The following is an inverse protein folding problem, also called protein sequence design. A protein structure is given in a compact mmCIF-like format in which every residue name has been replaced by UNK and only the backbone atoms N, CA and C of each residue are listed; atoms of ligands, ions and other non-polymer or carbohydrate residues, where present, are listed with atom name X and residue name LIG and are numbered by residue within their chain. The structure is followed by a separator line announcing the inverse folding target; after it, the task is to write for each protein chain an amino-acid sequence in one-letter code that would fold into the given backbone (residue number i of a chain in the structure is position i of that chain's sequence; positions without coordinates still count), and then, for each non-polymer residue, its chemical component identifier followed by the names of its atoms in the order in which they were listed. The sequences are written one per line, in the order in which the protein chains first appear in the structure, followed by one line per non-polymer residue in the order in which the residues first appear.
data_IF_586758474437
#
_entry.id   IF_586758474437
#
_cell.length_a   1.000
_cell.length_b   1.000
_cell.length_c   1.000
_cell.angle_alpha   90.00
_cell.angle_beta   90.00
_cell.angle_gamma   90.00
#
_symmetry.space_group_name_H-M   'P 1'
#
loop_
_entity.id
_entity.type
_entity.pdbx_description
1 polymer ?
#
# COMPACT_ATOMS: atom_id res chain seq x y z
N UNK A 1 -11.66 23.20 3.48
CA UNK A 1 -10.93 23.85 2.23
C UNK A 1 -10.04 23.01 1.62
N UNK A 2 -9.90 23.59 0.24
CA UNK A 2 -8.85 22.51 -0.47
C UNK A 2 -7.70 22.82 -0.85
N UNK A 3 -6.57 22.11 -0.55
CA UNK A 3 -5.28 22.30 -0.10
C UNK A 3 -4.95 23.05 -1.44
N UNK A 4 -5.68 22.77 -2.67
CA UNK A 4 -5.66 23.08 -3.98
C UNK A 4 -6.09 24.60 -4.02
N UNK A 5 -7.10 25.36 -3.50
CA UNK A 5 -7.29 26.62 -3.56
C UNK A 5 -6.61 27.18 -3.08
N UNK A 6 -6.56 27.03 -1.46
CA UNK A 6 -5.59 28.12 -0.66
C UNK A 6 -4.10 28.08 -1.40
N UNK A 7 -3.42 27.07 -2.08
CA UNK A 7 -2.37 27.45 -2.71
C UNK A 7 -2.55 28.19 -3.88
N UNK A 8 -3.01 28.02 -4.45
CA UNK A 8 -3.58 28.72 -6.13
C UNK A 8 -3.51 30.05 -6.35
N UNK A 9 -4.83 30.35 -4.70
CA UNK A 9 -4.74 31.97 -4.14
C UNK A 9 -3.88 32.95 -3.72
N UNK A 10 -2.71 32.10 -3.00
CA UNK A 10 -1.19 32.42 -2.90
C UNK A 10 -0.78 32.93 -4.11
N UNK A 11 -0.34 31.77 -5.15
CA UNK A 11 0.25 32.19 -6.27
C UNK A 11 -0.40 33.27 -7.21
N UNK A 12 -1.72 33.21 -7.10
CA UNK A 12 -2.09 34.03 -7.95
C UNK A 12 -1.80 36.03 -7.45
N UNK A 13 -2.51 35.50 -5.87
CA UNK A 13 -1.75 37.39 -5.00
C UNK A 13 -0.34 37.58 -5.36
N UNK A 14 0.51 36.74 -5.31
CA UNK A 14 2.02 37.12 -5.36
C UNK A 14 2.30 37.56 -7.08
N UNK A 15 1.72 36.52 -8.14
CA UNK A 15 1.76 37.52 -9.44
C UNK A 15 1.09 38.68 -9.64
N UNK A 16 -0.11 38.68 -9.53
CA UNK A 16 -1.13 39.96 -10.20
C UNK A 16 -0.44 41.02 -9.22
N UNK A 17 0.07 41.07 -7.60
CA UNK A 17 0.94 42.03 -7.40
C UNK A 17 2.32 42.47 -7.82
N UNK A 18 2.65 41.27 -8.39
CA UNK A 18 3.93 41.36 -9.08
C UNK A 18 4.03 41.64 -10.70
N UNK A 19 3.00 41.46 -11.49
CA UNK A 19 2.35 42.29 -12.67
C UNK A 19 1.77 43.56 -12.86
N UNK A 20 1.18 44.28 -11.34
CA UNK A 20 0.65 45.88 -11.27
C UNK A 20 2.61 46.45 -10.77
N UNK A 21 3.23 45.76 -9.96
CA UNK A 21 4.65 47.01 -9.92
C UNK A 21 4.22 47.73 -9.28
N UNK A 22 4.93 48.89 -9.56
CA UNK A 22 4.43 50.40 -9.44
C UNK A 22 3.40 50.67 -10.18
N UNK A 23 2.76 50.15 -10.73
CA UNK A 23 1.65 50.44 -11.68
C UNK A 23 0.53 51.56 -10.84
N UNK A 24 0.10 52.47 -10.89
CA UNK A 24 -1.39 52.80 -10.27
C UNK A 24 -2.79 51.55 -10.12
N UNK A 25 -3.36 51.17 -9.86
CA UNK A 25 -4.20 50.45 -9.64
C UNK A 25 -5.54 50.89 -10.61
N UNK A 26 -5.62 51.74 -11.09
CA UNK A 26 -6.49 52.71 -11.93
C UNK A 26 -6.40 52.75 -13.35
N UNK A 27 -5.44 52.20 -13.54
CA UNK A 27 -3.96 51.75 -14.33
C UNK A 27 -4.64 50.65 -14.95
N UNK A 28 -4.80 49.87 -14.42
CA UNK A 28 -4.93 48.16 -14.42
C UNK A 28 -6.49 47.83 -14.53
N UNK A 29 -7.62 48.42 -13.63
CA UNK A 29 -9.07 48.40 -14.12
C UNK A 29 -10.06 49.61 -13.25
N UNK A 30 -10.40 50.58 -13.75
CA UNK A 30 -11.76 51.63 -13.45
C UNK A 30 -12.35 51.23 -12.48
N UNK A 31 -12.53 51.69 -11.31
CA UNK A 31 -13.96 50.97 -10.25
C UNK A 31 -13.33 49.49 -10.05
N UNK A 32 -12.08 48.67 -9.42
CA UNK A 32 -12.37 47.47 -8.86
C UNK A 32 -11.07 47.85 -7.63
N UNK A 33 -10.63 48.85 -7.73
CA UNK A 33 -9.52 48.85 -6.57
C UNK A 33 -9.76 48.46 -5.60
N UNK A 34 -10.66 48.22 -4.64
CA UNK A 34 -10.38 47.60 -3.53
C UNK A 34 -10.58 45.78 -3.90
N UNK A 35 -11.44 45.53 -4.94
CA UNK A 35 -10.90 43.89 -5.56
C UNK A 35 -9.11 43.65 -5.89
N UNK A 36 -8.51 44.76 -6.14
CA UNK A 36 -7.36 44.16 -6.78
C UNK A 36 -6.92 44.03 -5.40
N UNK A 37 -7.30 45.28 -4.27
CA UNK A 37 -6.25 45.31 -2.96
C UNK A 37 -6.79 43.84 -2.31
N UNK A 38 -7.80 43.46 -2.58
CA UNK A 38 -8.66 42.09 -1.98
C UNK A 38 -7.27 41.08 -2.23
N UNK A 39 -7.19 40.64 -3.65
CA UNK A 39 -6.48 39.45 -4.54
C UNK A 39 -4.94 40.05 -4.12
N UNK A 40 -4.42 40.94 -4.00
CA UNK A 40 -3.47 41.28 -4.13
C UNK A 40 -2.30 40.92 -2.73
N UNK A 41 -3.61 40.88 -1.73
CA UNK A 41 -3.16 40.47 -0.45
C UNK A 41 -3.54 38.69 -0.25
N UNK A 42 -4.00 37.99 -0.79
CA UNK A 42 -4.12 37.06 -0.77
C UNK A 42 -5.73 36.36 0.18
N UNK A 43 -6.39 37.88 0.18
CA UNK A 43 -7.52 37.71 0.98
C UNK A 43 -8.60 36.87 0.35
N UNK A 44 -8.95 35.73 1.08
CA UNK A 44 -9.97 34.63 0.39
C UNK A 44 -11.33 35.30 0.96
N UNK A 45 -11.97 35.13 -0.38
CA UNK A 45 -13.68 35.46 0.53
C UNK A 45 -14.54 34.50 0.67
N UNK A 46 -15.53 34.49 1.91
CA UNK A 46 -16.39 33.86 2.38
C UNK A 46 -17.48 33.02 1.32
N UNK A 47 -18.12 34.09 0.40
CA UNK A 47 -18.69 34.06 -0.64
C UNK A 47 -17.95 34.99 -1.74
N UNK A 48 -18.49 34.43 -2.60
CA UNK A 48 -18.49 35.39 -4.32
C UNK A 48 -17.17 34.49 -4.69
N UNK A 49 -16.75 35.13 -6.23
CA UNK A 49 -15.76 34.62 -7.05
C UNK A 49 -14.46 35.87 -6.59
N UNK A 50 -13.44 34.85 -6.14
CA UNK A 50 -11.94 35.25 -5.50
C UNK A 50 -11.50 36.50 -6.82
N UNK A 51 -11.67 35.60 -8.03
CA UNK A 51 -11.07 36.67 -9.28
C UNK A 51 -12.58 36.87 -10.27
N UNK A 52 -13.47 38.02 -10.60
CA UNK A 52 -14.25 38.71 -11.47
C UNK A 52 -13.57 38.12 -12.97
N UNK A 53 -14.50 37.61 -13.63
CA UNK A 53 -13.96 37.52 -15.51
C UNK A 53 -13.55 39.06 -16.08
N UNK A 54 -14.08 40.04 -15.72
CA UNK A 54 -13.95 41.01 -16.31
C UNK A 54 -12.98 41.79 -15.62
N UNK A 55 -12.40 41.66 -14.36
CA UNK A 55 -10.86 41.76 -13.86
C UNK A 55 -10.16 41.05 -14.69
N UNK A 56 -10.38 39.89 -14.99
CA UNK A 56 -9.50 38.99 -15.54
C UNK A 56 -9.19 39.06 -16.68
N UNK A 57 -10.15 39.50 -17.81
CA UNK A 57 -10.02 40.21 -19.07
C UNK A 57 -9.18 41.46 -18.85
N UNK A 58 -9.28 42.36 -18.19
CA UNK A 58 -8.79 43.67 -17.75
C UNK A 58 -7.47 43.56 -18.09
N UNK A 59 -6.64 42.73 -16.76
CA UNK A 59 -5.50 42.55 -16.88
C UNK A 59 -4.61 41.39 -18.04
N UNK A 60 -5.48 40.77 -18.71
CA UNK A 60 -5.33 39.90 -19.84
C UNK A 60 -4.93 40.68 -21.21
N UNK A 61 -5.84 42.09 -21.17
CA UNK A 61 -5.86 42.68 -22.46
C UNK A 61 -4.31 43.86 -21.63
N UNK A 62 -4.16 44.11 -20.73
CA UNK A 62 -3.13 45.11 -20.44
C UNK A 62 -1.79 44.36 -20.50
N UNK A 63 -1.53 43.14 -19.87
CA UNK A 63 -0.59 42.45 -19.51
C UNK A 63 -0.01 41.73 -20.83
N UNK A 64 -1.04 41.97 -21.85
CA UNK A 64 -0.73 40.73 -23.13
C UNK A 64 -0.88 38.99 -22.57
N UNK A 65 -1.03 38.84 -21.72
CA UNK A 65 -0.76 37.22 -20.77
C UNK A 65 -2.16 36.69 -21.07
N UNK A 66 -2.24 35.97 -21.60
CA UNK A 66 -4.26 34.70 -21.63
C UNK A 66 -4.45 34.42 -20.43
N UNK A 67 -5.97 34.18 -20.17
CA UNK A 67 -6.67 34.58 -18.93
C UNK A 67 -5.64 32.75 -17.92
N UNK A 68 -5.54 32.15 -18.78
CA UNK A 68 -5.14 30.70 -17.87
C UNK A 68 -3.65 30.74 -17.50
N UNK A 69 -3.25 31.49 -17.67
CA UNK A 69 -1.75 31.96 -17.62
C UNK A 69 -1.59 32.88 -16.84
N UNK A 70 -2.61 33.71 -16.80
CA UNK A 70 -2.84 34.85 -15.25
C UNK A 70 -3.14 33.89 -14.32
N UNK A 71 -4.02 32.77 -14.16
CA UNK A 71 -4.66 32.20 -13.08
C UNK A 71 -3.55 31.07 -12.79
N UNK A 72 -3.07 30.26 -13.44
CA UNK A 72 -2.35 29.07 -13.10
C UNK A 72 -0.26 29.36 -13.54
N UNK A 73 -0.33 30.76 -14.31
CA UNK A 73 0.93 30.55 -14.40
C UNK A 73 2.07 29.86 -15.32
N UNK A 74 3.03 29.50 -15.38
CA UNK A 74 4.24 29.10 -16.37
C UNK A 74 3.91 27.08 -15.87
N UNK A 75 4.07 26.28 -16.64
CA UNK A 75 4.29 25.63 -16.68
C UNK A 75 4.66 25.16 -15.44
N UNK A 76 6.62 25.57 -15.10
CA UNK A 76 6.99 25.24 -14.27
C UNK A 76 6.39 25.88 -12.35
N UNK A 77 5.09 26.80 -12.95
CA UNK A 77 4.62 27.15 -11.29
C UNK A 77 3.38 25.80 -11.61
N UNK A 78 2.84 25.54 -12.35
CA UNK A 78 1.93 24.54 -12.39
C UNK A 78 2.52 23.32 -11.37
N UNK A 79 3.30 22.93 -11.91
CA UNK A 79 4.32 21.76 -11.67
C UNK A 79 4.68 22.09 -10.05
N UNK A 80 5.11 23.24 -9.79
CA UNK A 80 5.17 23.30 -8.60
C UNK A 80 3.86 23.61 -7.65
N UNK A 81 3.22 24.06 -7.76
CA UNK A 81 1.68 24.51 -7.56
C UNK A 81 0.94 22.47 -7.22
N UNK A 82 0.96 21.68 -8.46
CA UNK A 82 0.90 19.98 -7.79
C UNK A 82 1.68 19.36 -6.78
N UNK A 83 2.57 19.65 -6.94
CA UNK A 83 3.53 19.06 -6.10
C UNK A 83 3.34 19.55 -4.49
N UNK A 84 2.90 20.83 -4.39
CA UNK A 84 2.93 21.64 -3.10
C UNK A 84 1.59 20.74 -2.89
N UNK A 85 0.53 20.31 -3.39
CA UNK A 85 -0.88 20.08 -3.24
C UNK A 85 -0.76 18.31 -2.90
N UNK A 86 0.00 17.70 -3.69
CA UNK A 86 0.03 16.29 -3.23
C UNK A 86 0.84 16.14 -2.52
N UNK A 87 1.97 16.97 -2.60
CA UNK A 87 2.57 16.47 -1.21
C UNK A 87 2.08 16.76 0.34
N UNK A 88 0.70 17.82 0.52
CA UNK A 88 -0.39 18.38 1.18
C UNK A 88 -1.11 16.46 1.71
N UNK A 89 -1.60 16.24 0.52
CA UNK A 89 -2.56 14.83 0.58
C UNK A 89 -1.66 13.73 0.77
N UNK A 90 -0.28 13.39 0.80
CA UNK A 90 0.52 12.45 1.35
C UNK A 90 0.83 12.69 2.68
N UNK A 91 1.19 14.19 3.17
CA UNK A 91 1.33 13.72 4.54
C UNK A 91 -0.26 14.24 5.43
N UNK A 92 -1.21 14.36 4.50
CA UNK A 92 -2.64 13.37 5.30
C UNK A 92 -2.64 12.43 5.28
N UNK A 93 -2.08 11.85 4.44
CA UNK A 93 -2.87 10.27 4.80
C UNK A 93 -1.27 9.78 5.62
N UNK A 94 -0.11 10.64 5.90
CA UNK A 94 1.01 10.06 6.81
C UNK A 94 0.60 10.50 8.54
N UNK A 95 -0.67 11.40 8.58
CA UNK A 95 -1.34 11.82 9.67
C UNK A 95 -2.64 11.03 10.38
N UNK A 96 -3.76 10.55 8.96
CA UNK A 96 -4.82 10.24 9.15
C UNK A 96 -5.10 8.68 8.94
N UNK A 97 -4.30 8.10 7.78
CA UNK A 97 -4.36 7.46 6.64
C UNK A 97 -5.27 7.36 5.53
N UNK A 98 -5.85 8.78 5.63
CA UNK A 98 -6.65 9.25 4.09
C UNK A 98 -6.64 10.50 3.92
N UNK A 99 -7.16 10.95 3.60
CA UNK A 99 -7.02 12.95 2.90
C UNK A 99 -8.85 13.24 3.07
N UNK A 100 -9.94 12.66 2.39
CA UNK A 100 -11.00 13.27 3.26
C UNK A 100 -12.22 12.18 2.62
N UNK A 101 -13.11 12.14 3.61
CA UNK A 101 -13.99 10.92 3.02
C UNK A 101 -14.77 11.56 1.83
N UNK A 102 -15.08 12.94 1.03
CA UNK A 102 -15.60 13.11 0.06
C UNK A 102 -14.49 12.55 -1.28
N UNK A 103 -13.65 11.81 -1.26
CA UNK A 103 -12.70 12.05 -2.23
C UNK A 103 -12.01 10.53 -2.04
N UNK A 104 -13.13 9.61 -1.65
CA UNK A 104 -12.63 8.04 -1.96
C UNK A 104 -12.37 7.21 -2.60
N UNK A 105 -12.60 7.56 -3.83
CA UNK A 105 -12.03 6.82 -5.07
C UNK A 105 -10.33 7.51 -5.31
N UNK A 106 -9.80 8.28 -5.17
CA UNK A 106 -9.02 9.40 -5.72
C UNK A 106 -8.20 8.80 -4.43
N UNK A 107 -8.33 8.65 -2.91
CA UNK A 107 -7.42 8.17 -1.91
C UNK A 107 -6.99 6.72 -2.14
N UNK A 108 -7.98 6.10 -2.34
CA UNK A 108 -7.55 4.61 -2.42
C UNK A 108 -6.68 4.10 -3.83
N UNK A 109 -6.64 4.75 -4.85
CA UNK A 109 -6.02 4.69 -5.99
C UNK A 109 -5.10 5.37 -5.83
N UNK A 110 -4.72 7.41 -4.99
CA UNK A 110 -3.12 7.34 -4.47
C UNK A 110 -2.06 6.36 -3.50
N UNK A 111 -3.27 6.14 -2.26
CA UNK A 111 -2.65 4.88 -1.68
C UNK A 111 -1.80 3.76 -2.24
N UNK A 112 -3.06 3.07 -3.03
CA UNK A 112 -2.47 1.98 -3.89
C UNK A 112 -1.35 2.50 -4.94
N UNK A 113 -0.97 3.73 -5.63
CA UNK A 113 -0.47 3.91 -5.89
C UNK A 113 1.07 3.75 -5.51
N UNK A 114 1.29 4.29 -3.83
CA UNK A 114 2.12 5.01 -2.66
C UNK A 114 2.66 3.24 -2.08
N UNK A 115 1.37 2.63 -2.36
CA UNK A 115 2.05 1.17 -1.80
C UNK A 115 2.99 0.36 -3.02
N UNK A 116 3.44 1.45 -4.21
CA UNK A 116 4.18 0.91 -4.90
C UNK A 116 5.75 0.70 -4.37
N UNK A 117 5.95 1.94 -2.81
CA UNK A 117 7.19 2.00 -2.41
C UNK A 117 6.82 1.15 -1.33
N UNK A 118 7.41 0.07 -1.03
CA UNK A 118 7.70 -1.01 -0.50
C UNK A 118 8.11 -0.42 1.46
N UNK A 119 8.39 0.48 1.70
CA UNK A 119 9.06 1.40 2.84
C UNK A 119 7.11 2.09 3.24
N UNK A 120 6.48 2.51 2.05
CA UNK A 120 5.33 3.04 2.50
C UNK A 120 4.15 2.45 2.38
N UNK A 121 4.17 0.94 1.75
CA UNK A 121 3.47 0.35 2.01
C UNK A 121 3.68 -0.58 3.38
N UNK A 122 4.72 -1.27 3.81
CA UNK A 122 4.54 -1.80 5.05
C UNK A 122 4.38 -0.85 6.40
N UNK A 123 4.57 0.49 5.97
CA UNK A 123 3.80 1.80 7.34
C UNK A 123 2.46 1.75 6.74
N UNK A 124 2.01 1.58 5.96
CA UNK A 124 0.46 1.94 5.47
C UNK A 124 -0.14 0.84 6.20
N UNK A 125 0.14 -0.78 6.21
CA UNK A 125 -0.23 -1.77 6.43
C UNK A 125 -0.12 -2.10 7.90
N UNK A 126 0.84 -2.14 8.39
CA UNK A 126 1.43 -2.26 9.72
C UNK A 126 0.83 -1.20 11.09
N UNK A 127 0.09 -1.45 11.76
CA UNK A 127 -0.95 -0.20 12.12
C UNK A 127 0.14 0.34 13.64
N UNK A 128 1.40 1.02 13.03
CA UNK A 128 2.28 1.43 13.87
C UNK A 128 2.18 2.77 13.34
N UNK A 129 1.87 3.25 15.24
CA UNK A 129 1.73 4.62 16.23
C UNK A 129 2.65 5.28 16.05
N UNK A 130 3.78 4.83 14.70
CA UNK A 130 5.29 6.19 14.85
C UNK A 130 4.59 6.68 13.49
N UNK A 131 5.38 7.73 13.95
CA UNK A 131 5.59 8.72 12.81
C UNK A 131 5.99 8.80 11.92
N UNK A 132 5.76 9.05 10.66
CA UNK A 132 6.36 8.11 9.10
C UNK A 132 7.56 9.31 8.79
N UNK A 133 8.57 8.18 8.78
CA UNK A 133 9.46 9.09 7.78
C UNK A 133 10.19 8.98 5.92
N UNK A 134 8.26 8.83 5.64
CA UNK A 134 8.31 8.53 4.25
C UNK A 134 8.70 10.03 3.20
N UNK A 135 8.82 10.30 2.47
CA UNK A 135 8.82 11.66 1.42
C UNK A 135 8.26 11.01 0.28
N UNK A 136 7.35 12.54 -0.33
CA UNK A 136 7.09 12.26 -1.85
C UNK A 136 8.31 12.35 -3.06
N UNK A 137 9.04 12.68 -2.26
CA UNK A 137 9.85 13.19 -3.49
C UNK A 137 10.21 12.15 -5.03
N UNK A 138 10.65 10.83 -4.17
CA UNK A 138 10.81 9.66 -5.66
C UNK A 138 8.85 9.63 -6.24
N UNK A 139 8.23 9.24 -5.47
CA UNK A 139 6.69 9.20 -6.03
C UNK A 139 5.99 10.67 -6.69
N UNK A 140 6.50 11.71 -6.87
CA UNK A 140 7.01 12.80 -7.73
C UNK A 140 7.38 13.15 -8.42
N UNK A 141 8.25 12.78 -8.53
CA UNK A 141 9.35 12.79 -9.51
C UNK A 141 8.75 12.16 -10.90
N UNK A 142 8.46 10.37 -10.59
CA UNK A 142 7.81 9.63 -11.51
C UNK A 142 6.44 10.12 -12.15
N UNK A 143 5.71 11.06 -11.56
CA UNK A 143 4.24 11.41 -12.58
C UNK A 143 4.39 12.90 -12.81
N UNK A 144 5.25 13.69 -12.12
CA UNK A 144 4.93 15.05 -12.43
C UNK A 144 4.48 15.28 -13.45
N UNK A 145 5.50 14.95 -14.59
CA UNK A 145 4.83 15.70 -16.03
C UNK A 145 3.98 15.05 -16.75
N UNK A 146 3.43 13.87 -16.47
CA UNK A 146 2.62 13.14 -16.81
C UNK A 146 1.01 13.64 -16.28
N UNK A 147 1.11 14.03 -14.70
CA UNK A 147 0.24 14.56 -13.94
C UNK A 147 -0.22 16.20 -14.82
N UNK A 148 0.91 16.48 -14.75
CA UNK A 148 1.40 18.28 -14.92
C UNK A 148 0.11 18.15 -16.54
N UNK A 149 0.97 17.23 -17.24
CA UNK A 149 -0.34 17.33 -18.60
C UNK A 149 -1.31 16.64 -18.35
N UNK A 150 -1.68 16.27 -17.47
CA UNK A 150 -3.25 15.70 -17.61
C UNK A 150 -4.17 16.98 -16.97
N UNK A 151 -3.12 17.39 -15.66
CA UNK A 151 -3.99 18.65 -15.49
C UNK A 151 -4.26 20.26 -16.39
N UNK A 152 -3.12 20.11 -17.37
CA UNK A 152 -3.72 21.28 -18.25
C UNK A 152 -4.68 21.00 -18.86
N UNK A 153 -4.58 19.50 -19.49
CA UNK A 153 -5.80 18.76 -20.56
C UNK A 153 -7.32 18.41 -20.10
N UNK A 154 -7.44 18.30 -18.64
CA UNK A 154 -9.06 18.25 -18.00
C UNK A 154 -9.43 19.06 -16.94
N UNK A 155 -8.17 19.91 -16.28
CA UNK A 155 -8.75 21.31 -15.60
C UNK A 155 -8.79 22.74 -16.11
N UNK A 156 -7.54 23.09 -16.36
CA UNK A 156 -6.64 24.33 -17.31
C UNK A 156 -8.14 24.13 -18.69
N UNK A 157 -7.80 23.36 -19.24
CA UNK A 157 -8.85 23.54 -20.57
C UNK A 157 -10.56 23.48 -20.38
N UNK A 158 -10.83 22.35 -19.45
CA UNK A 158 -12.40 22.58 -18.93
C UNK A 158 -12.73 23.73 -18.43
N UNK A 159 -11.79 24.38 -17.92
CA UNK A 159 -12.40 25.78 -16.85
C UNK A 159 -12.18 26.82 -18.28
N UNK A 160 -11.46 26.85 -19.52
CA UNK A 160 -11.17 27.88 -20.01
C UNK A 160 -11.90 27.26 -21.81
N UNK A 161 -12.61 26.42 -21.99
CA UNK A 161 -13.39 25.97 -23.53
C UNK A 161 -14.35 26.51 -23.71
N UNK A 162 -15.04 27.13 -22.82
CA UNK A 162 -16.44 27.78 -23.47
C UNK A 162 -15.69 29.13 -23.46
N UNK A 163 -15.87 29.78 -25.05
CA UNK A 163 -15.74 30.79 -25.62
C UNK A 163 -17.18 31.84 -24.87
N UNK A 164 -18.12 30.94 -24.65
CA UNK A 164 -19.47 31.90 -24.30
C UNK A 164 -19.53 32.29 -22.73
N UNK A 165 -18.77 30.59 -22.02
CA UNK A 165 -18.94 30.90 -20.36
C UNK A 165 -18.03 32.14 -20.00
N UNK A 166 -18.68 32.91 -18.90
CA UNK A 166 -17.82 33.63 -17.95
C UNK A 166 -17.00 33.03 -17.00
N UNK A 167 -15.99 33.24 -17.13
CA UNK A 167 -15.05 32.70 -15.90
C UNK A 167 -15.40 32.68 -14.34
N UNK A 168 -15.24 31.41 -13.87
CA UNK A 168 -15.56 31.74 -12.30
C UNK A 168 -14.80 30.81 -11.72
N UNK A 169 -13.69 31.99 -10.57
CA UNK A 169 -12.65 31.14 -9.92
C UNK A 169 -13.52 30.03 -8.86
N UNK A 170 -14.34 30.30 -8.58
CA UNK A 170 -15.23 29.67 -7.39
C UNK A 170 -14.82 27.90 -8.10
N UNK A 171 -15.55 27.85 -9.37
CA UNK A 171 -15.97 26.27 -10.06
C UNK A 171 -14.46 25.73 -10.03
N UNK A 172 -13.20 26.24 -10.03
CA UNK A 172 -11.98 25.41 -10.00
C UNK A 172 -11.63 24.45 -9.16
N UNK A 173 -12.72 24.16 -7.44
CA UNK A 173 -11.91 23.03 -6.96
C UNK A 173 -13.19 21.87 -7.65
N UNK A 174 -14.01 22.65 -7.97
CA UNK A 174 -15.29 21.48 -8.97
C UNK A 174 -14.50 20.73 -9.75
N UNK A 175 -13.80 21.42 -11.08
CA UNK A 175 -12.82 20.82 -11.95
C UNK A 175 -11.80 20.31 -11.35
N UNK A 176 -11.09 20.73 -10.07
CA UNK A 176 -9.86 20.00 -9.54
C UNK A 176 -10.46 18.59 -9.10
N UNK A 177 -11.34 18.78 -8.06
CA UNK A 177 -12.02 17.48 -7.25
C UNK A 177 -12.54 16.21 -8.14
N UNK A 178 -13.05 16.80 -9.44
CA UNK A 178 -13.88 15.93 -10.29
C UNK A 178 -12.11 15.15 -11.16
N UNK A 179 -11.69 15.97 -11.38
CA UNK A 179 -10.39 15.84 -11.88
C UNK A 179 -9.73 14.66 -11.04
N UNK A 180 -9.80 15.07 -9.91
CA UNK A 180 -9.20 13.47 -8.76
C UNK A 180 -9.57 12.50 -8.60
N UNK A 181 -11.19 12.80 -8.95
CA UNK A 181 -12.03 11.63 -8.39
C UNK A 181 -12.68 10.51 -10.07
N UNK A 182 -12.08 10.96 -11.20
CA UNK A 182 -12.70 10.25 -11.96
C UNK A 182 -11.67 9.82 -12.60
N UNK A 183 -10.57 11.34 -13.18
CA UNK A 183 -9.36 10.96 -14.41
C UNK A 183 -7.86 9.85 -13.78
N UNK A 184 -7.96 10.99 -12.22
CA UNK A 184 -6.98 9.96 -11.82
C UNK A 184 -7.03 8.86 -11.25
N UNK A 185 -8.60 8.42 -10.64
CA UNK A 185 -8.60 7.49 -9.42
C UNK A 185 -8.75 5.99 -10.99
N UNK A 186 -9.83 6.86 -12.03
CA UNK A 186 -9.88 5.43 -12.84
C UNK A 186 -8.93 5.37 -13.62
N UNK A 187 -8.10 6.12 -14.17
CA UNK A 187 -6.98 5.78 -15.12
C UNK A 187 -5.85 6.41 -15.24
N UNK A 188 -5.28 7.29 -14.46
CA UNK A 188 -3.78 7.98 -14.20
C UNK A 188 -3.17 7.20 -13.54
N UNK A 189 -3.63 6.99 -12.30
CA UNK A 189 -3.07 5.64 -11.36
C UNK A 189 -2.97 4.35 -11.61
N UNK A 190 -4.03 3.99 -11.91
CA UNK A 190 -4.35 2.58 -12.30
C UNK A 190 -3.05 1.94 -13.51
N UNK A 191 -2.86 2.91 -14.60
CA UNK A 191 -2.38 2.95 -15.90
C UNK A 191 -0.54 3.33 -15.38
N UNK A 192 -0.47 4.10 -14.61
CA UNK A 192 0.78 4.02 -13.99
C UNK A 192 1.33 2.68 -13.10
N UNK A 193 0.49 2.51 -11.99
CA UNK A 193 0.90 1.27 -11.60
C UNK A 193 1.00 -0.23 -12.46
N UNK A 194 0.05 -0.64 -13.61
CA UNK A 194 0.62 -1.29 -14.35
C UNK A 194 1.67 -1.21 -15.10
N UNK A 195 2.10 0.19 -15.56
CA UNK A 195 3.38 0.67 -15.83
C UNK A 195 4.94 -0.20 -15.45
N UNK A 196 4.72 0.50 -13.67
CA UNK A 196 5.84 0.05 -12.65
C UNK A 196 5.55 -1.02 -12.58
N UNK A 197 4.88 -2.26 -12.53
CA UNK A 197 4.71 -3.43 -11.77
C UNK A 197 5.64 -4.28 -12.84
N UNK A 198 6.02 -3.63 -13.93
CA UNK A 198 6.69 -4.37 -15.12
C UNK A 198 7.72 -4.02 -14.73
N UNK A 199 8.75 -3.10 -14.23
CA UNK A 199 9.96 -3.18 -13.88
C UNK A 199 10.48 -4.12 -12.36
N UNK A 200 11.50 -4.28 -12.60
CA UNK A 200 12.25 -5.02 -11.58
C UNK A 200 11.65 -4.41 -10.16
N UNK A 201 12.68 -2.96 -9.69
CA UNK A 201 12.64 -2.23 -8.78
C UNK A 201 11.00 -1.84 -8.15
N UNK A 202 10.04 -1.29 -8.93
CA UNK A 202 9.25 -1.19 -8.44
C UNK A 202 7.63 -2.48 -8.07
N UNK A 203 8.16 -3.83 -8.67
CA UNK A 203 7.30 -4.74 -8.49
C UNK A 203 7.52 -5.01 -7.51
N UNK A 204 9.44 -4.96 -6.49
CA UNK A 204 9.71 -5.46 -5.08
C UNK A 204 8.38 -4.81 -4.06
N UNK A 205 8.05 -3.71 -3.99
CA UNK A 205 7.18 -2.61 -3.90
C UNK A 205 5.77 -3.63 -3.52
N UNK A 206 5.45 -3.62 -4.58
CA UNK A 206 4.05 -4.29 -5.03
C UNK A 206 4.23 -6.01 -4.56
N UNK A 207 5.14 -6.58 -4.52
CA UNK A 207 5.63 -8.01 -3.71
C UNK A 207 5.37 -7.35 -1.89
N UNK A 208 6.05 -6.34 -1.64
CA UNK A 208 5.80 -6.25 -0.29
C UNK A 208 4.61 -5.84 -0.12
N UNK A 209 3.57 -4.96 -0.85
CA UNK A 209 2.00 -4.93 -0.86
C UNK A 209 0.97 -5.74 -0.47
N UNK A 210 1.39 -7.01 -1.33
CA UNK A 210 0.79 -8.23 -1.62
C UNK A 210 1.31 -8.93 -0.42
N UNK A 211 2.29 -8.88 0.23
CA UNK A 211 2.54 -10.14 1.59
C UNK A 211 1.89 -9.13 2.13
N UNK A 212 1.74 -8.17 2.81
CA UNK A 212 1.01 -6.95 3.70
C UNK A 212 -0.43 -7.08 3.95
N UNK A 213 -0.87 -7.46 2.72
CA UNK A 213 -2.22 -7.48 2.82
C UNK A 213 -3.20 -8.68 2.87
N UNK A 214 -2.27 -9.68 2.32
CA UNK A 214 -2.78 -10.78 1.43
C UNK A 214 -2.35 -12.30 2.73
N UNK A 215 -1.20 -11.94 3.37
CA UNK A 215 -0.26 -13.02 4.29
C UNK A 215 -0.13 -12.74 5.83
N UNK A 216 0.05 -11.19 6.04
CA UNK A 216 0.11 -10.80 7.36
C UNK A 216 -1.45 -11.00 7.98
N UNK A 217 -1.59 -11.68 9.23
CA UNK A 217 -2.66 -11.53 9.95
C UNK A 217 -1.90 -10.34 11.48
N UNK A 218 -2.78 -9.23 11.73
CA UNK A 218 -2.50 -8.44 12.73
C UNK A 218 -2.94 -8.87 13.91
N UNK A 219 -4.27 -9.31 14.05
CA UNK A 219 -5.55 -9.99 15.15
C UNK A 219 -5.42 -11.34 14.96
N UNK A 220 -4.56 -11.96 15.56
CA UNK A 220 -4.51 -13.50 16.04
C UNK A 220 -4.63 -13.69 17.04
N UNK A 221 -6.04 -13.53 17.65
CA UNK A 221 -6.16 -13.77 19.22
C UNK A 221 -5.35 -14.72 19.71
N UNK A 222 -4.92 -13.89 21.09
CA UNK A 222 -4.41 -14.60 22.61
C UNK A 222 -4.72 -16.01 22.75
N UNK A 223 -4.36 -17.57 22.59
CA UNK A 223 -4.23 -18.41 23.02
C UNK A 223 -4.09 -19.11 24.39
N UNK A 224 -5.53 -18.72 25.32
CA UNK A 224 -5.35 -18.93 26.69
C UNK A 224 -4.93 -20.37 27.12
N UNK A 225 -4.89 -21.38 26.08
CA UNK A 225 -4.80 -22.97 26.05
C UNK A 225 -3.42 -23.45 24.96
N UNK A 226 -2.40 -23.22 25.80
CA UNK A 226 -1.35 -23.66 24.76
C UNK A 226 -0.72 -24.97 23.94
N UNK A 227 -2.25 -25.88 24.30
CA UNK A 227 -1.76 -27.36 23.81
C UNK A 227 -2.51 -27.79 22.61
N UNK A 228 -1.93 -28.74 21.60
CA UNK A 228 -2.43 -28.92 20.07
C UNK A 228 -2.44 -30.73 20.23
N UNK A 229 -3.27 -31.08 20.34
CA UNK A 229 -3.57 -32.66 20.14
C UNK A 229 -2.83 -33.64 19.17
N UNK A 230 -1.94 -34.12 19.21
CA UNK A 230 -1.02 -34.62 18.40
C UNK A 230 -0.97 -36.26 18.74
N UNK A 231 -1.53 -36.82 16.87
CA UNK A 231 -1.03 -38.38 16.96
C UNK A 231 0.16 -38.89 16.39
N UNK A 232 0.58 -39.55 16.75
CA UNK A 232 1.63 -40.25 16.15
C UNK A 232 1.86 -41.84 16.36
N UNK A 233 2.08 -42.40 14.96
CA UNK A 233 2.57 -43.68 15.46
C UNK A 233 3.77 -43.83 15.86
N UNK A 234 3.92 -45.17 16.59
CA UNK A 234 4.99 -45.79 17.60
C UNK A 234 5.31 -47.03 17.15
N UNK A 235 6.45 -47.75 16.88
CA UNK A 235 6.99 -49.28 16.93
C UNK A 235 6.83 -49.38 18.35
N UNK A 236 6.05 -50.26 19.10
CA UNK A 236 6.03 -51.01 19.84
C UNK A 236 6.29 -52.66 20.26
N UNK A 237 7.31 -53.39 21.45
CA UNK A 237 7.32 -54.92 21.21
C UNK A 237 5.53 -54.93 21.10
N UNK A 238 5.92 -55.92 20.42
CA UNK A 238 4.38 -56.73 20.29
C UNK A 238 4.61 -57.61 21.44
N UNK A 239 3.27 -57.78 22.35
CA UNK A 239 3.47 -58.47 23.81
C UNK A 239 2.98 -60.21 23.19
N UNK A 240 2.03 -60.05 22.08
CA UNK A 240 1.61 -61.41 21.21
C UNK A 240 2.59 -62.09 20.37
N UNK A 241 3.71 -61.52 20.25
CA UNK A 241 4.64 -62.08 19.90
C UNK A 241 5.36 -63.25 20.55
N UNK A 242 5.37 -64.09 20.17
CA UNK A 242 6.10 -65.07 20.90
C UNK A 242 7.19 -65.24 20.01
N UNK A 243 8.27 -64.80 20.42
CA UNK A 243 9.81 -65.21 19.77
C UNK A 243 10.05 -66.82 20.06
N UNK A 244 9.66 -67.41 20.35
CA UNK A 244 10.07 -69.16 20.19
C UNK A 244 8.58 -69.93 20.16
N UNK A 245 8.75 -71.18 19.92
CA UNK A 245 7.59 -72.58 19.75
C UNK A 245 8.48 -73.70 20.32
N UNK A 246 7.70 -74.46 20.34
CA UNK A 246 7.47 -75.94 21.05
C UNK A 246 7.75 -76.41 19.82
N UNK A 247 8.95 -77.84 19.32
CA UNK A 247 8.88 -78.38 18.25
C UNK A 247 9.16 -79.99 19.34
N UNK A 248 8.03 -80.78 18.74
CA UNK A 248 7.90 -82.36 19.31
C UNK A 248 8.77 -82.91 18.70
N UNK A 249 10.49 -83.51 19.49
CA UNK A 249 11.13 -84.31 18.51
C UNK A 249 10.82 -85.57 19.40
N UNK A 250 12.25 -87.04 19.10
CA UNK A 250 11.49 -87.96 19.44
C UNK A 250 12.59 -88.61 20.94
N UNK A 251 13.11 -86.93 20.84
CA UNK A 251 13.90 -86.88 22.50
C UNK A 251 13.19 -85.95 23.61
N UNK A 252 12.02 -85.39 23.63
CA UNK A 252 11.26 -84.52 24.38
C UNK A 252 11.25 -82.92 23.13
N UNK A 253 10.50 -82.14 24.00
CA UNK A 253 9.93 -80.97 23.93
C UNK A 253 10.80 -80.29 24.22
N UNK A 254 11.38 -79.69 22.64
CA UNK A 254 12.40 -78.78 22.44
C UNK A 254 12.13 -77.24 21.92
N UNK A 255 12.56 -76.01 22.48
CA UNK A 255 12.29 -74.62 22.46
C UNK A 255 13.16 -74.18 21.07
N UNK A 256 12.69 -73.68 20.04
CA UNK A 256 13.08 -73.17 18.92
C UNK A 256 12.64 -71.78 18.75
N UNK A 257 13.90 -71.12 18.37
CA UNK A 257 13.80 -69.19 18.23
C UNK A 257 13.41 -69.34 16.40
N UNK A 258 12.45 -68.47 16.42
CA UNK A 258 11.85 -68.57 15.23
C UNK A 258 12.36 -67.49 14.23
N UNK A 259 13.30 -68.04 13.44
CA UNK A 259 14.71 -67.28 12.65
C UNK A 259 13.40 -65.93 11.37
N UNK A 260 12.60 -66.52 11.56
CA UNK A 260 11.33 -65.20 10.79
C UNK A 260 10.13 -65.19 11.39
N UNK A 261 9.31 -64.23 11.41
CA UNK A 261 7.61 -63.77 11.72
C UNK A 261 6.86 -64.90 10.86
N UNK A 262 6.06 -65.34 11.74
CA UNK A 262 5.30 -66.47 10.43
C UNK A 262 4.29 -65.43 10.15
N UNK A 263 4.05 -65.98 9.29
CA UNK A 263 3.20 -64.93 8.11
C UNK A 263 1.62 -65.44 8.24
N UNK A 264 1.56 -66.19 8.39
CA UNK A 264 0.53 -67.48 8.44
C UNK A 264 -0.33 -66.80 10.03
N UNK A 265 -0.10 -66.24 11.30
CA UNK A 265 -0.24 -65.69 11.96
C UNK A 265 -0.76 -63.88 11.52
N UNK A 266 0.19 -63.80 11.07
CA UNK A 266 -0.12 -62.24 10.55
C UNK A 266 0.47 -61.15 12.44
N UNK A 267 0.94 -61.84 13.44
CA UNK A 267 1.58 -61.36 14.10
C UNK A 267 3.40 -61.22 14.54
N UNK A 268 3.80 -59.56 14.18
CA UNK A 268 5.25 -59.31 13.89
C UNK A 268 5.59 -58.91 15.80
N UNK A 269 6.61 -58.78 15.52
CA UNK A 269 7.94 -58.81 16.39
C UNK A 269 7.44 -57.23 17.31
N UNK A 270 6.94 -56.15 15.96
CA UNK A 270 6.99 -54.96 16.37
C UNK A 270 5.13 -54.43 15.80
N UNK A 271 4.72 -53.77 16.33
CA UNK A 271 3.33 -53.44 16.41
C UNK A 271 3.50 -51.71 16.34
N UNK A 272 2.71 -50.92 14.93
CA UNK A 272 2.74 -49.54 15.50
C UNK A 272 1.41 -49.50 16.09
N UNK A 273 1.91 -48.12 17.11
CA UNK A 273 0.79 -48.45 18.29
C UNK A 273 0.68 -46.58 17.89
N UNK A 274 -0.66 -45.99 18.02
CA UNK A 274 -1.10 -44.61 17.55
C UNK A 274 -0.71 -44.00 19.49
N UNK A 275 -0.06 -43.12 19.21
CA UNK A 275 -0.45 -42.17 20.89
C UNK A 275 -0.80 -40.87 20.39
N UNK A 276 -1.41 -40.35 21.44
CA UNK A 276 -2.23 -39.04 21.41
C UNK A 276 -0.73 -38.58 22.46
N UNK A 277 -0.41 -37.27 21.84
CA UNK A 277 0.73 -36.08 22.80
C UNK A 277 -0.31 -34.82 22.70
N UNK A 278 -0.20 -34.18 23.90
CA UNK A 278 -0.64 -32.31 23.84
C UNK A 278 0.80 -31.67 23.86
N UNK A 279 1.00 -31.30 22.52
CA UNK A 279 2.24 -30.13 22.04
C UNK A 279 1.90 -28.88 22.58
N UNK A 280 3.16 -28.02 23.03
CA UNK A 280 2.87 -26.58 23.64
C UNK A 280 3.27 -26.04 21.82
N UNK A 281 2.98 -25.00 21.86
CA UNK A 281 3.64 -24.12 20.48
C UNK A 281 4.65 -24.42 20.21
N UNK A 282 6.08 -24.52 21.10
CA UNK A 282 7.19 -24.60 20.86
C UNK A 282 7.50 -26.06 20.04
N UNK A 283 6.72 -27.06 21.00
CA UNK A 283 7.34 -28.29 20.54
C UNK A 283 6.25 -28.83 19.28
N UNK A 284 5.39 -28.24 18.67
CA UNK A 284 4.60 -28.46 17.30
C UNK A 284 5.60 -27.89 16.24
N UNK A 285 6.01 -26.26 16.78
CA UNK A 285 6.62 -25.92 15.49
C UNK A 285 7.68 -26.72 15.10
N UNK A 286 8.60 -26.89 16.44
CA UNK A 286 9.67 -27.51 15.84
C UNK A 286 9.34 -29.11 15.43
N UNK A 287 8.60 -29.60 15.53
CA UNK A 287 7.93 -31.16 14.74
C UNK A 287 8.05 -30.45 13.51
N UNK A 288 7.00 -30.03 13.44
CA UNK A 288 6.78 -29.18 11.99
C UNK A 288 7.67 -29.12 11.45
N UNK A 289 8.97 -27.93 11.50
CA UNK A 289 10.37 -28.07 10.88
C UNK A 289 11.05 -29.03 11.03
N UNK A 290 10.95 -30.30 11.53
CA UNK A 290 11.94 -31.31 11.53
C UNK A 290 11.03 -32.24 10.81
N UNK A 291 9.96 -31.91 9.80
CA UNK A 291 9.31 -32.79 9.17
C UNK A 291 8.48 -34.07 9.59
N UNK A 292 7.23 -33.63 10.04
CA UNK A 292 6.36 -34.28 11.00
C UNK A 292 6.23 -35.95 9.84
N UNK A 293 6.40 -35.70 8.44
CA UNK A 293 5.67 -36.83 8.03
C UNK A 293 6.32 -37.89 8.26
N UNK A 294 7.90 -37.92 8.36
CA UNK A 294 8.89 -38.53 8.28
C UNK A 294 8.44 -39.74 9.65
N UNK A 295 7.67 -38.92 10.60
CA UNK A 295 7.25 -39.75 12.11
C UNK A 295 5.79 -39.99 11.98
N UNK A 296 5.41 -40.04 10.92
CA UNK A 296 3.88 -40.49 10.44
C UNK A 296 2.74 -39.97 12.00
N UNK A 297 3.51 -38.89 11.99
CA UNK A 297 2.03 -37.84 12.28
C UNK A 297 1.38 -36.96 12.20
N UNK A 298 0.25 -36.97 12.35
CA UNK A 298 -0.97 -36.23 12.15
C UNK A 298 -1.61 -35.23 13.25
N UNK A 299 -1.77 -33.70 13.25
CA UNK A 299 -2.78 -33.37 14.18
C UNK A 299 -4.17 -33.27 13.39
N UNK A 300 -4.91 -34.12 14.43
CA UNK A 300 -6.30 -34.10 14.55
C UNK A 300 -7.26 -33.11 14.38
N UNK A 301 -7.54 -33.11 13.07
CA UNK A 301 -8.99 -31.31 13.15
C UNK A 301 -8.04 -30.65 12.60
N UNK A 302 -7.26 -30.64 12.02
CA UNK A 302 -6.33 -29.26 11.93
C UNK A 302 -7.04 -28.55 11.00
N UNK A 303 -7.66 -29.10 9.87
CA UNK A 303 -8.37 -28.42 8.78
C UNK A 303 -10.16 -28.32 9.49
N UNK A 304 -10.31 -28.55 10.51
CA UNK A 304 -11.90 -28.27 11.58
C UNK A 304 -11.91 -28.03 12.97
N UNK A 305 -11.83 -28.55 14.20
CA UNK A 305 -11.78 -28.55 15.28
C UNK A 305 -10.81 -28.04 15.92
N UNK A 306 -9.40 -28.21 15.14
CA UNK A 306 -8.62 -28.03 15.72
C UNK A 306 -7.84 -26.39 15.03
N UNK A 307 -8.47 -25.44 15.09
CA UNK A 307 -7.91 -24.12 14.79
C UNK A 307 -6.66 -23.56 14.68
N UNK A 308 -6.48 -24.44 16.27
CA UNK A 308 -5.39 -23.57 17.10
C UNK A 308 -3.78 -23.85 16.39
N UNK A 309 -3.64 -24.93 15.82
CA UNK A 309 -2.60 -25.65 15.00
C UNK A 309 -2.42 -24.78 13.50
N UNK A 310 -3.24 -23.90 12.98
CA UNK A 310 -3.63 -23.52 11.73
C UNK A 310 -2.92 -21.97 12.44
N UNK A 311 -3.31 -21.10 13.58
CA UNK A 311 -3.03 -20.27 13.78
C UNK A 311 -1.85 -19.57 14.30
N UNK A 312 -0.91 -21.00 15.46
CA UNK A 312 0.16 -21.33 15.39
C UNK A 312 1.20 -21.06 13.57
N UNK A 313 0.63 -21.40 12.89
CA UNK A 313 1.81 -21.53 11.58
C UNK A 313 1.45 -20.60 11.22
N UNK A 314 0.43 -19.80 11.23
CA UNK A 314 -0.10 -18.22 10.78
C UNK A 314 0.60 -17.13 11.59
N UNK A 315 1.01 -17.50 12.75
CA UNK A 315 2.16 -16.98 13.84
C UNK A 315 3.50 -16.78 12.88
N UNK A 316 3.50 -18.45 12.78
CA UNK A 316 5.20 -18.53 12.23
C UNK A 316 5.13 -18.23 10.54
N UNK A 317 3.83 -18.16 10.11
CA UNK A 317 3.75 -17.40 8.58
C UNK A 317 4.04 -15.81 8.64
N UNK A 318 3.50 -15.10 9.11
CA UNK A 318 3.62 -13.96 9.58
C UNK A 318 5.22 -13.21 9.95
N UNK A 319 5.54 -14.21 11.11
CA UNK A 319 7.22 -13.81 11.11
C UNK A 319 7.93 -13.77 9.94
N UNK A 320 7.90 -15.32 9.62
CA UNK A 320 8.41 -15.58 7.91
C UNK A 320 8.27 -14.00 7.14
N UNK A 321 6.97 -13.41 7.22
CA UNK A 321 6.45 -12.74 5.77
C UNK A 321 7.35 -11.46 6.23
N UNK A 322 6.92 -11.11 7.53
CA UNK A 322 7.97 -9.70 7.97
C UNK A 322 9.20 -9.55 7.60
N UNK A 323 9.63 -10.90 8.39
CA UNK A 323 11.48 -10.78 7.54
C UNK A 323 11.36 -10.47 5.92
N UNK A 324 10.66 -11.15 5.43
CA UNK A 324 11.11 -10.81 3.83
C UNK A 324 10.59 -9.29 3.53
N UNK A 325 9.14 -8.68 3.99
CA UNK A 325 8.82 -7.52 3.97
C UNK A 325 10.71 -6.72 4.32
N UNK A 326 10.91 -6.70 5.26
CA UNK A 326 12.23 -5.81 5.49
C UNK A 326 13.14 -6.13 4.77
N UNK A 327 13.69 -6.95 4.90
CA UNK A 327 14.89 -6.96 3.63
C UNK A 327 13.97 -7.04 2.13
N UNK A 328 13.46 -7.11 1.71
CA UNK A 328 12.50 -6.42 0.06
C UNK A 328 12.37 -4.80 0.69
N UNK A 329 12.05 -3.89 1.26
CA UNK A 329 12.34 -3.11 1.53
C UNK A 329 13.39 -2.32 1.92
N UNK A 330 14.28 -2.50 2.48
CA UNK A 330 15.68 -2.02 2.64
C UNK A 330 16.65 -2.48 0.96
N UNK A 331 16.26 -3.79 0.51
CA UNK A 331 16.32 -3.82 -0.66
C UNK A 331 16.01 -2.97 -2.24
N UNK A 332 14.69 -2.86 -1.69
CA UNK A 332 14.19 -1.72 -2.95
C UNK A 332 14.48 -0.22 -2.08
N UNK A 333 14.93 0.04 -1.29
CA UNK A 333 15.64 1.50 -0.80
C UNK A 333 16.63 1.59 -1.21
N UNK A 334 17.56 0.50 -1.65
CA UNK A 334 19.12 0.53 -2.02
C UNK A 334 18.65 0.62 -3.74
N UNK A 335 18.36 0.06 -4.39
CA UNK A 335 17.85 0.08 -5.58
C UNK A 335 17.35 1.75 -6.41
N UNK A 336 16.74 2.15 -5.51
CA UNK A 336 15.99 3.46 -6.00
C UNK A 336 16.99 4.67 -5.05
N UNK A 337 18.13 4.33 -4.46
CA UNK A 337 19.43 5.71 -4.27
C UNK A 337 20.29 4.90 -5.13
N UNK A 338 20.20 4.51 -6.17
CA UNK A 338 21.16 4.32 -7.64
C UNK A 338 21.05 5.28 -8.39
N UNK A 339 19.13 5.36 -8.84
CA UNK A 339 18.68 6.08 -10.11
C UNK A 339 18.65 7.27 -9.68
N UNK A 340 18.92 8.12 -11.35
CA UNK A 340 19.28 9.66 -10.85
C UNK A 340 17.64 10.32 -10.91
N UNK A 341 17.45 11.76 -10.43
CA UNK A 341 16.08 11.99 -10.77
C UNK A 341 15.60 12.32 -12.10
N UNK A 342 16.54 12.28 -13.04
CA UNK A 342 16.48 12.71 -14.45
C UNK A 342 15.94 11.37 -14.56
N UNK A 343 16.39 10.37 -14.75
CA UNK A 343 15.83 8.71 -15.14
C UNK A 343 14.48 8.77 -14.43
N UNK A 344 14.16 9.04 -13.32
CA UNK A 344 12.83 8.70 -12.52
C UNK A 344 11.76 9.53 -13.34
N UNK A 345 12.24 10.97 -13.77
CA UNK A 345 11.15 11.76 -14.34
C UNK A 345 11.21 11.47 -15.70
N UNK A 346 11.79 10.67 -16.68
CA UNK A 346 11.33 9.94 -18.02
C UNK A 346 11.46 8.59 -17.97
N UNK A 347 10.99 8.26 -16.54
CA UNK A 347 10.62 6.84 -16.81
C UNK A 347 9.31 6.26 -16.90
N UNK A 348 7.87 7.12 -16.98
CA UNK A 348 6.81 6.63 -17.16
C UNK A 348 6.55 7.80 -18.52
#
# INVERSE_FOLDING_TARGET
MSFFEDELIKKVSVRFRELRGSRQIETISSGQVSTIKRIESGKNIKSGNFIPDSLLEDYSRIFNIKKDRLIFGTDSEIEELLEITFDNYFQEILSKKKINDELDNFNKSFIDYLCIFAKFSTWYNLDMTQVSSNFFETPWLLIKRKLARSFKNNVIKGIFNDMNRSFKFVEINQYFERWLENDLSDNFFPENIELLKKNTIFKIGYMVDTLMKEFIESDIPIIENDSIPFNFARAQRNPDYMPYFIVKTKEGDKLVRKDRPNEKDGVYPTKLVSLNRNLNRNEFTDLVKQNIAKFGGHVPGILTINSRASKYIQLELNDLMLNHVKDLTEYQKYLLGLIRFSELENFL
#
